data_IF_165400557122
#
_entry.id   IF_165400557122
#
_cell.length_a   1.000
_cell.length_b   1.000
_cell.length_c   1.000
_cell.angle_alpha   90.00
_cell.angle_beta   90.00
_cell.angle_gamma   90.00
#
_symmetry.space_group_name_H-M   'P 1'
#
loop_
_entity.id
_entity.type
_entity.pdbx_description
1 polymer ?
#
# COMPACT_ATOMS: atom_id res chain seq x y z
N UNK A 1 -9.71 2.92 -13.63
CA UNK A 1 -9.57 2.08 -14.84
C UNK A 1 -9.18 0.82 -14.08
N UNK A 2 -8.28 0.39 -15.31
CA UNK A 2 -7.54 -0.38 -15.14
C UNK A 2 -6.35 -0.64 -16.19
N UNK A 3 -5.34 -0.35 -15.17
CA UNK A 3 -3.51 -0.35 -15.76
C UNK A 3 -3.21 -1.28 -15.91
N UNK A 4 -2.68 -2.26 -16.60
CA UNK A 4 -1.58 -3.27 -16.71
C UNK A 4 -0.19 -3.17 -17.23
N UNK A 5 1.00 -2.80 -17.08
CA UNK A 5 1.88 -2.54 -17.62
C UNK A 5 3.34 -3.48 -17.59
N UNK A 6 3.67 -3.94 -18.60
CA UNK A 6 5.08 -4.93 -18.39
C UNK A 6 6.20 -3.83 -18.47
N UNK A 7 6.79 -4.69 -17.77
CA UNK A 7 8.54 -4.11 -17.73
C UNK A 7 8.48 -2.58 -16.28
N UNK A 8 9.14 -1.92 -16.47
CA UNK A 8 9.40 -1.63 -15.38
C UNK A 8 8.90 -0.12 -15.61
N UNK A 9 8.35 0.20 -14.69
CA UNK A 9 7.53 1.99 -14.74
C UNK A 9 8.36 2.62 -13.90
N UNK A 10 8.63 3.90 -14.67
CA UNK A 10 9.27 4.90 -13.81
C UNK A 10 8.43 6.96 -13.99
N UNK A 11 8.02 6.89 -13.32
CA UNK A 11 7.21 8.52 -13.19
C UNK A 11 7.95 9.22 -12.28
N UNK A 12 8.97 9.79 -12.39
CA UNK A 12 9.28 10.95 -11.61
C UNK A 12 8.57 11.90 -11.01
N UNK A 13 7.59 12.56 -11.46
CA UNK A 13 6.95 13.41 -10.78
C UNK A 13 5.60 13.02 -9.94
N UNK A 14 5.43 11.70 -10.08
CA UNK A 14 4.51 10.91 -9.29
C UNK A 14 3.04 10.24 -10.20
N UNK A 15 2.52 9.57 -9.22
CA UNK A 15 1.11 8.74 -10.12
C UNK A 15 0.24 8.97 -9.05
N UNK A 16 -0.83 9.09 -9.99
CA UNK A 16 -2.39 9.06 -9.35
C UNK A 16 -3.54 7.89 -10.07
N UNK A 17 -3.99 7.09 -9.60
CA UNK A 17 -4.41 5.96 -10.32
C UNK A 17 -5.72 5.57 -9.47
N UNK A 18 -6.72 5.52 -9.91
CA UNK A 18 -8.31 5.21 -9.53
C UNK A 18 -8.58 3.45 -10.31
N UNK A 19 -8.92 2.84 -9.42
CA UNK A 19 -8.97 1.29 -10.13
C UNK A 19 -8.08 0.25 -9.41
N UNK A 20 -7.78 -0.30 -10.93
CA UNK A 20 -6.60 -1.95 -10.61
C UNK A 20 -5.53 -0.99 -11.04
N UNK A 21 -4.21 -1.21 -10.77
CA UNK A 21 -2.45 -1.00 -11.06
C UNK A 21 -2.13 -2.42 -11.18
N UNK A 22 -1.84 -2.96 -11.90
CA UNK A 22 -0.80 -4.70 -12.00
C UNK A 22 0.41 -4.45 -12.88
N UNK A 23 1.21 -4.31 -12.17
CA UNK A 23 2.70 -4.14 -12.71
C UNK A 23 3.84 -5.71 -12.16
N UNK A 24 4.15 -6.80 -13.22
CA UNK A 24 5.17 -7.60 -12.27
C UNK A 24 6.61 -7.65 -12.35
N UNK A 25 6.97 -6.22 -12.52
CA UNK A 25 8.26 -5.78 -12.69
C UNK A 25 8.18 -4.41 -11.40
N UNK A 26 9.20 -3.60 -11.82
CA UNK A 26 8.77 -2.46 -10.74
C UNK A 26 8.79 -1.10 -11.20
N UNK A 27 7.85 -0.66 -10.13
CA UNK A 27 7.64 0.78 -10.17
C UNK A 27 8.11 1.76 -9.46
N UNK A 28 8.90 2.41 -9.86
CA UNK A 28 9.69 3.98 -9.72
C UNK A 28 8.91 4.82 -9.54
N UNK A 29 8.52 5.69 -8.67
CA UNK A 29 7.81 7.13 -8.68
C UNK A 29 8.17 7.61 -7.50
N UNK A 30 7.41 9.30 -7.12
CA UNK A 30 7.99 9.76 -6.21
C UNK A 30 6.87 9.66 -5.14
N UNK A 31 5.92 9.80 -6.35
CA UNK A 31 4.62 9.97 -5.21
C UNK A 31 3.54 8.62 -5.37
N UNK A 32 3.16 7.63 -5.35
CA UNK A 32 1.42 7.34 -5.77
C UNK A 32 0.57 7.25 -4.80
N UNK A 33 -0.67 7.76 -5.44
CA UNK A 33 -1.39 8.00 -4.58
C UNK A 33 -2.48 6.35 -5.28
N UNK A 34 -2.80 5.99 -4.36
CA UNK A 34 -3.64 4.89 -4.92
C UNK A 34 -5.07 4.53 -4.99
N UNK A 35 -6.38 4.76 -5.38
CA UNK A 35 -7.64 4.41 -4.87
C UNK A 35 -7.81 3.27 -5.22
N UNK A 36 -8.59 2.33 -5.12
CA UNK A 36 -8.04 1.10 -5.25
C UNK A 36 -7.22 -0.11 -4.75
N UNK A 37 -7.43 -0.86 -5.93
CA UNK A 37 -6.59 -1.92 -5.74
C UNK A 37 -4.98 -2.18 -6.69
N UNK A 38 -3.62 -2.57 -5.94
CA UNK A 38 -2.66 -2.35 -6.63
C UNK A 38 -2.25 -3.87 -6.12
N UNK A 39 -1.71 -4.58 -7.33
CA UNK A 39 -0.98 -5.67 -7.23
C UNK A 39 0.49 -5.23 -8.06
N UNK A 40 1.51 -5.44 -7.71
CA UNK A 40 2.70 -5.10 -8.11
C UNK A 40 3.70 -6.21 -7.15
N UNK A 41 4.90 -6.28 -7.93
CA UNK A 41 6.13 -7.38 -7.26
C UNK A 41 7.24 -6.17 -6.45
N UNK A 42 7.49 -4.84 -7.16
CA UNK A 42 8.22 -4.26 -6.46
C UNK A 42 7.52 -2.78 -6.71
N UNK A 43 7.68 -2.04 -5.32
CA UNK A 43 7.28 -0.52 -5.73
C UNK A 43 8.38 0.03 -4.92
N UNK A 44 8.79 1.49 -4.88
CA UNK A 44 10.05 2.12 -4.67
C UNK A 44 9.13 3.35 -4.96
N UNK A 45 8.79 4.27 -3.87
CA UNK A 45 8.03 5.49 -3.72
C UNK A 45 8.79 6.54 -2.54
N UNK A 46 8.79 7.58 -2.69
CA UNK A 46 9.17 8.45 -1.54
C UNK A 46 7.85 8.49 -0.45
N UNK A 47 6.76 8.78 -0.84
CA UNK A 47 5.30 8.89 -0.83
C UNK A 47 4.18 7.65 -1.13
N UNK A 48 3.80 6.79 -0.37
CA UNK A 48 2.78 6.17 -0.50
C UNK A 48 1.37 6.22 -0.11
N UNK A 49 0.03 6.83 -0.57
CA UNK A 49 -1.13 6.59 0.12
C UNK A 49 -2.11 5.74 -0.81
N UNK A 50 -2.63 4.89 0.15
CA UNK A 50 -3.57 3.83 -0.52
C UNK A 50 -4.88 4.35 0.24
N UNK A 51 -6.22 4.45 -0.60
CA UNK A 51 -7.07 4.56 -0.02
C UNK A 51 -8.07 3.97 -0.54
N UNK A 52 -9.09 2.63 0.50
CA UNK A 52 -10.05 2.10 -0.41
C UNK A 52 -10.93 2.72 -1.56
N UNK A 53 -11.67 2.62 -2.71
CA UNK A 53 -12.65 3.15 -2.70
C UNK A 53 -13.88 3.08 -2.30
N UNK A 54 -14.82 4.13 -2.01
CA UNK A 54 -16.03 4.23 -1.05
C UNK A 54 -16.74 3.15 -2.25
N UNK A 55 -17.55 2.47 -0.92
CA UNK A 55 -19.50 1.66 -1.80
C UNK A 55 -20.13 2.54 -2.40
N UNK A 56 -20.01 3.94 -2.30
CA UNK A 56 -21.25 4.93 -2.84
C UNK A 56 -20.92 5.56 -3.93
N UNK A 57 -19.31 4.91 -3.87
CA UNK A 57 -18.99 5.82 -5.92
C UNK A 57 -19.15 4.34 -6.97
N UNK A 58 -19.90 3.26 -6.52
CA UNK A 58 -20.00 1.98 -7.20
C UNK A 58 -21.43 1.67 -7.14
N UNK A 59 -22.37 2.30 -6.32
CA UNK A 59 -23.78 1.55 -6.60
C UNK A 59 -23.11 -0.16 -5.88
N UNK A 60 -24.28 -1.05 -6.48
CA UNK A 60 -24.42 -1.80 -5.46
C UNK A 60 -23.71 -3.16 -6.56
N UNK A 61 -23.58 -2.72 -7.40
CA UNK A 61 -22.48 -4.11 -8.23
C UNK A 61 -21.46 -3.91 -8.57
N UNK A 62 -20.57 -2.95 -8.30
CA UNK A 62 -19.27 -2.75 -8.04
C UNK A 62 -18.34 -3.14 -6.33
N UNK A 63 -19.91 -3.09 -6.08
CA UNK A 63 -18.79 -3.33 -4.17
C UNK A 63 -17.74 -4.55 -4.19
N UNK A 64 -18.24 -5.87 -4.64
CA UNK A 64 -17.28 -7.29 -4.23
C UNK A 64 -15.99 -6.67 -5.25
N UNK A 65 -16.32 -6.15 -6.23
CA UNK A 65 -14.74 -5.41 -7.28
C UNK A 65 -13.57 -5.03 -6.06
N UNK A 66 -14.50 -4.00 -5.49
CA UNK A 66 -13.46 -2.78 -4.60
C UNK A 66 -13.28 -2.97 -3.36
N UNK A 67 -13.83 -4.99 -3.29
CA UNK A 67 -13.22 -4.98 -1.84
C UNK A 67 -11.97 -5.67 -1.89
N UNK A 68 -11.38 -5.85 -2.77
CA UNK A 68 -10.28 -6.91 -3.33
C UNK A 68 -9.05 -6.21 -2.47
N UNK A 69 -7.87 -7.10 -1.77
CA UNK A 69 -6.86 -6.81 -0.88
C UNK A 69 -5.60 -6.68 -2.38
N UNK A 70 -5.41 -5.84 -1.90
CA UNK A 70 -4.27 -5.33 -2.78
C UNK A 70 -2.86 -6.33 -2.51
N UNK A 71 -1.77 -6.32 -2.98
CA UNK A 71 -0.71 -7.37 -3.19
C UNK A 71 0.42 -6.51 -3.53
N UNK A 72 1.64 -6.89 -3.03
CA UNK A 72 2.94 -6.59 -3.40
C UNK A 72 4.11 -7.15 -3.31
N UNK A 73 4.69 -7.73 -3.12
CA UNK A 73 5.85 -8.65 -2.92
C UNK A 73 7.15 -7.60 -1.81
N UNK A 74 7.12 -6.44 -2.15
CA UNK A 74 8.26 -5.47 -1.89
C UNK A 74 8.10 -3.67 -2.31
N UNK A 75 7.78 -2.90 -0.86
CA UNK A 75 7.71 -1.67 -0.93
C UNK A 75 8.72 -0.92 -0.07
N UNK A 76 9.53 -0.59 -0.81
CA UNK A 76 10.30 1.03 -0.09
C UNK A 76 10.08 2.43 -0.41
N UNK A 77 9.89 2.97 0.63
CA UNK A 77 9.77 4.00 0.71
C UNK A 77 10.22 4.82 1.86
N UNK A 78 9.25 6.34 1.79
CA UNK A 78 9.91 6.77 3.02
C UNK A 78 8.29 7.23 4.19
N UNK A 79 7.45 7.66 3.56
CA UNK A 79 5.97 7.87 3.91
C UNK A 79 4.98 6.87 3.58
N UNK A 80 4.42 5.34 4.04
CA UNK A 80 3.76 5.23 3.77
C UNK A 80 2.67 4.28 4.07
N UNK A 81 1.48 5.05 3.78
CA UNK A 81 0.30 4.63 4.45
C UNK A 81 -0.70 3.70 3.49
N UNK A 82 -0.86 2.52 3.65
CA UNK A 82 -1.68 1.53 2.93
C UNK A 82 -3.06 1.18 3.80
N UNK A 83 -3.40 0.83 2.82
CA UNK A 83 -5.03 -0.13 3.45
C UNK A 83 -5.20 -1.09 2.54
N UNK A 84 -5.80 -2.20 3.44
CA UNK A 84 -6.34 -3.30 2.71
C UNK A 84 -4.88 -4.30 1.50
N UNK A 85 -3.56 -3.83 2.28
CA UNK A 85 -2.52 -4.25 1.60
C UNK A 85 -2.20 -5.74 2.28
N UNK A 86 -1.83 -6.35 1.43
CA UNK A 86 -0.92 -7.78 1.82
C UNK A 86 0.90 -7.54 1.33
N UNK A 87 1.78 -7.71 2.11
CA UNK A 87 3.12 -7.30 1.93
C UNK A 87 4.15 -8.20 2.15
N UNK A 88 5.01 -8.78 1.26
CA UNK A 88 6.06 -9.62 2.20
C UNK A 88 6.94 -8.48 2.81
N UNK A 89 7.25 -7.66 2.08
CA UNK A 89 8.62 -6.99 3.02
C UNK A 89 8.14 -5.54 2.83
N UNK A 90 7.96 -4.41 3.47
CA UNK A 90 8.15 -3.47 3.66
C UNK A 90 9.32 -2.59 4.02
N UNK A 91 9.79 -1.29 3.85
CA UNK A 91 10.74 -0.69 4.07
C UNK A 91 10.31 0.79 4.23
N UNK A 92 10.37 1.68 5.14
CA UNK A 92 10.25 3.05 5.13
C UNK A 92 10.75 3.60 6.63
N UNK A 93 10.19 5.03 6.42
CA UNK A 93 10.81 5.82 7.33
C UNK A 93 9.55 5.70 8.72
N UNK A 94 8.45 5.70 7.81
CA UNK A 94 7.32 6.12 8.43
C UNK A 94 5.99 5.08 7.94
N UNK A 95 5.38 4.16 8.55
CA UNK A 95 4.28 3.54 7.90
C UNK A 95 3.52 3.27 8.76
N UNK A 96 2.49 3.07 8.25
CA UNK A 96 0.61 3.29 8.67
C UNK A 96 -0.25 2.08 7.79
N UNK A 97 -0.40 1.35 8.65
CA UNK A 97 -1.16 -0.14 8.17
C UNK A 97 -2.57 0.03 9.04
N UNK A 98 -3.83 0.39 8.00
CA UNK A 98 -4.99 0.48 8.42
C UNK A 98 -5.71 -0.95 7.28
N UNK A 99 -7.31 -1.01 7.94
CA UNK A 99 -7.95 -1.96 6.93
C UNK A 99 -7.36 -3.28 6.61
N UNK A 100 -7.33 -4.10 7.63
CA UNK A 100 -6.75 -5.18 7.43
C UNK A 100 -5.51 -5.28 6.69
N UNK A 101 -4.32 -4.50 6.54
CA UNK A 101 -3.41 -4.82 6.14
C UNK A 101 -2.07 -5.59 6.82
N UNK A 102 -1.64 -6.52 5.88
CA UNK A 102 -0.84 -7.51 6.89
C UNK A 102 0.60 -8.01 6.04
N UNK A 103 1.71 -7.62 6.79
CA UNK A 103 3.04 -7.27 6.23
C UNK A 103 3.49 -8.28 7.46
N UNK A 104 4.61 -9.55 6.44
CA UNK A 104 5.44 -10.21 6.83
C UNK A 104 6.71 -9.73 7.33
N UNK A 105 7.03 -8.67 7.03
CA UNK A 105 8.35 -8.32 6.90
C UNK A 105 8.80 -6.53 6.94
N UNK A 106 8.47 -5.93 8.22
CA UNK A 106 8.70 -4.42 8.19
C UNK A 106 9.91 -4.22 9.03
N UNK A 107 10.72 -2.80 8.27
CA UNK A 107 12.09 -2.38 8.74
C UNK A 107 11.47 -0.90 8.39
N UNK A 108 11.54 -0.18 10.08
CA UNK A 108 10.85 1.22 9.71
C UNK A 108 11.90 1.60 10.62
N UNK A 109 11.74 3.13 10.24
CA UNK A 109 13.00 4.04 11.24
C UNK A 109 12.63 4.70 12.16
N UNK A 110 11.16 5.96 12.09
CA UNK A 110 11.29 6.35 12.70
C UNK A 110 9.39 5.74 13.53
N UNK A 111 8.65 5.59 12.54
CA UNK A 111 7.36 5.06 13.49
C UNK A 111 6.45 3.82 12.29
N UNK A 112 5.88 2.95 13.37
CA UNK A 112 5.02 2.11 12.91
C UNK A 112 4.00 2.22 13.22
N UNK A 113 2.46 2.91 12.83
CA UNK A 113 1.09 2.67 13.21
C UNK A 113 0.36 1.85 12.46
N UNK A 114 -0.08 1.00 13.44
CA UNK A 114 -1.54 -0.03 12.65
C UNK A 114 -2.72 0.34 14.04
N UNK A 115 -3.48 -0.68 13.04
CA UNK A 115 -4.52 -0.53 13.72
C UNK A 115 -5.02 -1.48 14.27
N UNK A 116 -6.47 -2.29 14.78
CA UNK A 116 -6.02 -3.47 15.22
C UNK A 116 -6.30 -4.87 14.34
N UNK A 117 -6.65 -4.12 13.43
CA UNK A 117 -6.79 -5.21 12.05
C UNK A 117 -6.04 -5.28 11.29
N UNK A 118 -4.99 -4.27 11.32
CA UNK A 118 -3.49 -4.64 10.66
C UNK A 118 -2.46 -5.70 11.38
N UNK A 119 -1.79 -6.16 10.98
CA UNK A 119 -0.47 -7.04 11.76
C UNK A 119 0.82 -7.03 10.76
N UNK A 120 1.89 -7.08 11.31
CA UNK A 120 3.21 -7.64 10.74
C UNK A 120 3.90 -8.77 11.88
N UNK A 121 4.52 -9.46 10.82
CA UNK A 121 5.12 -10.95 11.50
C UNK A 121 6.20 -10.66 12.43
N UNK A 122 7.39 -9.59 11.39
CA UNK A 122 8.81 -9.41 12.00
C UNK A 122 9.14 -8.12 11.81
N UNK A 123 9.41 -7.06 12.91
CA UNK A 123 9.37 -5.90 12.82
C UNK A 123 10.89 -5.43 12.92
N UNK A 124 11.76 -5.27 11.93
CA UNK A 124 13.43 -4.50 12.45
C UNK A 124 13.59 -3.22 12.23
N UNK A 125 14.30 -2.63 12.51
CA UNK A 125 14.87 -1.40 12.83
C UNK A 125 14.35 -0.59 14.35
N UNK A 126 14.40 1.03 14.32
CA UNK A 126 14.37 1.54 15.68
C UNK A 126 13.05 2.30 15.35
N UNK A 127 12.28 1.92 14.70
CA UNK A 127 10.81 2.52 14.88
C UNK A 127 10.17 2.18 15.93
N UNK A 128 9.36 3.25 16.40
CA UNK A 128 8.63 3.07 17.64
C UNK A 128 7.44 2.48 16.96
N UNK A 129 6.79 1.64 17.83
CA UNK A 129 5.12 1.21 17.36
C UNK A 129 3.77 1.72 18.01
N UNK A 130 3.17 2.32 17.63
CA UNK A 130 2.38 2.68 17.76
C UNK A 130 0.46 1.91 17.29
N UNK A 131 -0.46 1.69 17.81
CA UNK A 131 -1.39 0.79 17.62
C UNK A 131 -2.76 2.06 17.90
N UNK A 132 -3.01 2.24 16.56
CA UNK A 132 -4.46 3.02 16.16
C UNK A 132 -5.54 2.83 16.76
N UNK A 133 -6.81 3.49 17.01
CA UNK A 133 -7.80 3.09 17.71
C UNK A 133 -8.54 3.05 16.94
N UNK A 134 -9.48 2.24 16.83
CA UNK A 134 -10.86 2.17 15.91
C UNK A 134 -11.70 2.77 16.57
N UNK A 135 -12.48 3.55 15.79
CA UNK A 135 -13.39 4.37 16.29
C UNK A 135 -14.33 4.80 14.98
#
# INVERSE_FOLDING_TARGET
>A
GKIIVQGDVMCPGGMTVRGLLRNRSCIVTRYLDMQGTLDADELRTERLRMTPLSSAMFGRSGMTEFTQTSNAERIIGGDLRVSRLICTLMQGVFIRLTDESHVERASCITKLAMDSTSSVLLVSGAAKRVYLRNT
#
